data_IF_109026311763
#
_entry.id   IF_109026311763
#
_cell.length_a   1.000
_cell.length_b   1.000
_cell.length_c   1.000
_cell.angle_alpha   90.00
_cell.angle_beta   90.00
_cell.angle_gamma   90.00
#
_symmetry.space_group_name_H-M   'P 1'
#
loop_
_entity.id
_entity.type
_entity.pdbx_description
1 polymer ?
#
# COMPACT_ATOMS: atom_id res chain seq x y z
N UNK A 1 8.90 -11.04 -9.44
CA UNK A 1 8.92 -9.48 -8.85
C UNK A 1 10.32 -9.58 -8.03
N UNK A 2 10.98 -7.69 -8.04
CA UNK A 2 12.55 -7.94 -7.41
C UNK A 2 12.38 -7.28 -6.51
N UNK A 3 13.59 -7.30 -5.27
CA UNK A 3 13.70 -6.15 -4.67
C UNK A 3 14.31 -5.13 -5.27
N UNK A 4 13.46 -3.88 -5.27
CA UNK A 4 13.72 -2.68 -5.26
C UNK A 4 13.40 -1.52 -4.35
N UNK A 5 14.23 -0.51 -4.82
CA UNK A 5 14.07 1.14 -3.81
C UNK A 5 13.58 1.96 -4.47
N UNK A 6 13.05 2.82 -3.68
CA UNK A 6 12.59 4.13 -3.98
C UNK A 6 13.88 5.50 -4.55
N UNK A 7 15.15 4.95 -4.03
CA UNK A 7 16.57 5.59 -4.36
C UNK A 7 16.93 5.32 -5.03
N UNK A 8 16.79 4.14 -5.61
CA UNK A 8 16.85 3.48 -7.28
C UNK A 8 16.14 3.62 -8.44
N UNK A 9 15.15 4.21 -7.90
CA UNK A 9 13.82 4.72 -8.65
C UNK A 9 13.54 6.04 -9.58
N UNK A 10 14.28 6.70 -11.00
CA UNK A 10 14.19 7.97 -11.04
C UNK A 10 12.95 8.20 -11.44
N UNK A 11 12.17 6.85 -12.24
CA UNK A 11 11.09 7.79 -13.15
C UNK A 11 10.86 6.36 -14.00
N UNK A 12 9.74 6.01 -14.64
CA UNK A 12 9.49 5.06 -15.74
C UNK A 12 8.99 5.31 -17.23
N UNK A 13 9.05 4.77 -18.23
CA UNK A 13 8.62 4.69 -19.21
C UNK A 13 6.99 4.57 -19.01
N UNK A 14 6.14 4.96 -19.79
CA UNK A 14 4.56 4.62 -19.64
C UNK A 14 4.08 4.19 -21.30
N UNK A 15 3.71 3.34 -21.27
CA UNK A 15 2.78 3.22 -22.71
C UNK A 15 1.55 3.73 -22.91
N UNK A 16 1.48 5.13 -23.50
CA UNK A 16 0.58 5.78 -23.38
C UNK A 16 -1.14 5.38 -24.81
N UNK A 17 -0.40 5.04 -26.19
CA UNK A 17 -0.96 4.45 -26.96
C UNK A 17 -0.37 3.39 -27.32
N UNK A 18 -0.70 2.57 -28.11
CA UNK A 18 -0.84 0.98 -28.63
C UNK A 18 -1.67 0.98 -30.15
N UNK A 19 -0.91 1.58 -31.36
CA UNK A 19 -1.72 1.33 -32.72
C UNK A 19 -1.16 0.20 -33.55
N UNK A 20 -1.81 -0.70 -34.40
CA UNK A 20 -1.56 -1.83 -35.09
C UNK A 20 -1.04 -0.84 -36.68
N UNK A 21 0.05 -0.94 -37.49
CA UNK A 21 -0.29 -0.44 -38.24
C UNK A 21 1.04 -1.40 -39.23
N UNK A 22 0.21 -1.73 -40.71
CA UNK A 22 0.74 -2.59 -41.58
C UNK A 22 1.51 -4.14 -41.06
N UNK A 23 0.63 -4.74 -39.81
CA UNK A 23 0.87 -5.81 -39.32
C UNK A 23 1.77 -5.21 -38.24
N UNK A 24 2.12 -4.82 -37.65
CA UNK A 24 3.64 -4.39 -36.72
C UNK A 24 2.42 -3.12 -35.65
N UNK A 25 3.24 -3.31 -34.42
CA UNK A 25 2.82 -3.01 -33.44
C UNK A 25 3.90 -1.51 -33.04
N UNK A 26 2.91 -0.52 -33.15
CA UNK A 26 3.48 1.24 -32.84
C UNK A 26 3.06 0.90 -31.39
N UNK A 27 4.06 1.87 -30.13
CA UNK A 27 3.72 2.08 -29.16
C UNK A 27 4.44 3.53 -29.02
N UNK A 28 3.39 4.39 -28.46
CA UNK A 28 3.71 5.74 -28.05
C UNK A 28 4.22 5.67 -26.60
N UNK A 29 5.15 6.28 -26.03
CA UNK A 29 5.78 5.91 -24.68
C UNK A 29 6.20 7.30 -23.84
N UNK A 30 6.12 8.11 -22.74
CA UNK A 30 6.52 9.13 -21.94
C UNK A 30 7.08 8.48 -21.02
N UNK A 31 7.91 9.52 -20.81
CA UNK A 31 8.55 9.26 -19.27
C UNK A 31 7.68 10.25 -18.30
N UNK A 32 7.82 9.36 -17.06
CA UNK A 32 7.03 9.68 -16.20
C UNK A 32 7.64 9.73 -15.09
N UNK A 33 8.24 10.72 -14.56
CA UNK A 33 9.17 10.92 -13.39
C UNK A 33 8.95 10.42 -11.98
N UNK A 34 9.70 10.23 -10.96
CA UNK A 34 9.26 10.04 -9.72
C UNK A 34 9.29 11.17 -8.75
N UNK A 35 8.00 11.72 -8.88
CA UNK A 35 7.63 12.77 -7.81
C UNK A 35 7.86 13.08 -6.63
N UNK A 36 7.70 11.47 -5.92
CA UNK A 36 7.98 11.43 -4.55
C UNK A 36 9.15 11.23 -3.77
N UNK A 37 9.66 12.58 -2.97
CA UNK A 37 10.57 12.22 -2.10
C UNK A 37 9.87 11.50 -0.69
N UNK A 38 10.38 10.72 -0.55
CA UNK A 38 9.94 10.28 0.85
C UNK A 38 11.05 10.34 1.50
N UNK A 39 10.71 10.72 2.90
CA UNK A 39 11.32 11.17 4.07
C UNK A 39 10.57 10.50 5.61
N UNK A 40 10.78 9.72 6.20
CA UNK A 40 10.97 9.01 7.62
C UNK A 40 11.77 9.36 8.76
N UNK A 41 11.19 9.75 9.31
CA UNK A 41 11.51 9.58 10.88
C UNK A 41 12.29 7.93 11.95
N UNK A 42 11.90 7.52 11.25
CA UNK A 42 11.92 5.59 11.54
C UNK A 42 11.54 4.65 10.72
N UNK A 43 11.93 3.53 10.73
CA UNK A 43 11.95 1.75 9.75
C UNK A 43 10.54 1.49 9.80
N UNK A 44 9.70 2.24 10.51
CA UNK A 44 8.24 1.55 10.73
C UNK A 44 6.76 1.98 9.69
N UNK A 45 6.40 1.09 9.33
CA UNK A 45 5.13 1.59 8.51
C UNK A 45 3.81 0.66 8.54
N UNK A 46 2.78 1.83 8.62
CA UNK A 46 1.76 0.55 9.06
C UNK A 46 0.99 0.56 7.74
N UNK A 47 0.77 -1.08 6.68
CA UNK A 47 -0.21 -0.55 6.01
C UNK A 47 -1.81 -1.17 6.24
N UNK A 48 -2.52 -0.56 6.25
CA UNK A 48 -3.61 -0.66 6.58
C UNK A 48 -4.93 -0.45 5.60
N UNK A 49 -5.95 -1.72 5.95
CA UNK A 49 -7.04 -2.11 4.84
C UNK A 49 -8.29 -1.75 5.82
N UNK A 50 -9.37 -2.27 5.32
CA UNK A 50 -10.78 -2.17 5.79
C UNK A 50 -10.96 -3.84 6.66
N UNK A 51 -10.65 -3.42 7.86
CA UNK A 51 -10.91 -4.61 8.64
C UNK A 51 -12.12 -4.92 9.34
N UNK A 52 -12.83 -5.54 9.50
CA UNK A 52 -14.02 -6.36 10.09
C UNK A 52 -13.80 -6.50 11.87
N UNK A 53 -12.41 -7.10 12.33
CA UNK A 53 -11.86 -7.07 13.37
C UNK A 53 -11.51 -5.64 14.29
N UNK A 54 -11.56 -4.53 14.27
CA UNK A 54 -10.78 -3.75 14.17
C UNK A 54 -12.13 -2.89 14.88
N UNK A 55 -11.97 -2.10 15.81
CA UNK A 55 -13.00 -1.03 16.06
C UNK A 55 -12.96 0.10 15.67
N UNK A 56 -14.27 1.18 14.84
CA UNK A 56 -14.15 1.70 14.08
C UNK A 56 -13.77 3.16 14.88
N UNK A 57 -13.21 3.39 15.69
CA UNK A 57 -12.17 4.92 16.95
C UNK A 57 -10.78 4.47 16.05
N UNK A 58 -10.58 2.76 15.95
CA UNK A 58 -8.81 2.55 15.74
C UNK A 58 -8.30 3.31 14.88
N UNK A 59 -9.09 3.90 13.44
CA UNK A 59 -8.65 4.61 12.00
C UNK A 59 -8.07 6.07 13.08
N UNK A 60 -9.20 6.72 12.99
CA UNK A 60 -8.95 7.87 14.51
C UNK A 60 -7.88 7.69 14.72
N UNK A 61 -7.34 7.40 15.78
CA UNK A 61 -6.20 7.06 16.74
C UNK A 61 -4.83 6.60 15.64
N UNK A 62 -4.76 5.84 14.40
CA UNK A 62 -3.97 5.83 13.46
C UNK A 62 -3.75 6.98 12.97
N UNK A 63 -4.59 7.70 12.70
CA UNK A 63 -4.44 8.73 11.80
C UNK A 63 -3.80 10.36 12.68
N UNK A 64 -4.15 10.00 13.93
CA UNK A 64 -3.92 11.60 15.18
C UNK A 64 -2.49 10.85 15.92
N UNK A 65 -1.97 9.82 15.11
CA UNK A 65 -0.86 9.12 16.07
C UNK A 65 0.66 10.72 15.47
N UNK A 66 0.99 11.43 16.21
CA UNK A 66 1.86 12.18 15.82
C UNK A 66 3.44 12.08 16.67
N UNK A 67 3.39 10.69 16.55
CA UNK A 67 5.15 9.86 16.67
C UNK A 67 5.54 10.35 18.31
N UNK A 68 5.30 10.52 19.45
CA UNK A 68 5.37 10.64 20.79
C UNK A 68 6.06 12.31 20.18
N UNK A 69 7.10 12.54 21.37
CA UNK A 69 8.14 13.85 21.66
C UNK A 69 8.78 13.84 20.23
N UNK A 70 8.33 15.17 19.20
CA UNK A 70 9.25 15.76 18.00
C UNK A 70 9.43 14.55 16.65
N UNK A 71 7.99 14.19 17.12
CA UNK A 71 7.31 12.77 15.87
C UNK A 71 8.66 11.79 15.33
N UNK A 72 9.61 11.40 16.56
CA UNK A 72 10.37 10.23 16.00
C UNK A 72 10.20 9.05 15.84
N UNK A 73 8.97 9.23 16.40
CA UNK A 73 7.96 7.67 16.26
C UNK A 73 6.77 7.60 15.06
N UNK A 74 6.56 8.39 14.63
CA UNK A 74 5.45 8.64 13.88
C UNK A 74 5.78 7.50 12.24
N UNK A 75 5.00 7.17 12.33
CA UNK A 75 5.02 5.60 11.25
C UNK A 75 4.66 6.63 10.26
N UNK A 76 4.87 5.92 8.83
CA UNK A 76 4.28 6.50 7.67
C UNK A 76 2.75 5.48 7.21
N UNK A 77 2.02 6.22 6.86
CA UNK A 77 0.49 5.33 6.64
C UNK A 77 0.14 4.65 5.44
N UNK A 78 0.33 3.39 4.78
CA UNK A 78 -0.28 3.27 3.37
C UNK A 78 -1.36 2.56 3.41
N UNK A 79 -2.79 3.79 3.32
CA UNK A 79 -4.15 2.99 3.10
C UNK A 79 -3.95 2.10 1.99
N UNK A 80 -5.45 1.36 2.22
CA UNK A 80 -5.62 0.53 0.81
C UNK A 80 -7.46 0.47 0.64
N UNK A 81 -7.70 1.20 -1.01
CA UNK A 81 -8.88 1.10 -1.75
C UNK A 81 -9.61 1.73 -0.15
N UNK A 82 -10.46 0.90 -0.10
CA UNK A 82 -12.33 1.74 0.93
C UNK A 82 -11.74 2.23 2.14
N UNK A 83 -10.49 2.65 2.39
CA UNK A 83 -9.57 3.60 3.12
C UNK A 83 -9.90 4.63 3.83
N UNK A 84 -9.70 5.32 2.44
CA UNK A 84 -10.19 6.41 1.93
C UNK A 84 -11.09 7.04 2.45
N UNK A 85 -12.81 6.37 2.80
CA UNK A 85 -13.75 6.91 3.95
C UNK A 85 -13.53 7.07 4.89
N UNK A 86 -12.50 6.21 5.51
CA UNK A 86 -12.29 6.37 6.93
C UNK A 86 -11.25 7.08 7.52
N UNK A 87 -9.73 7.77 6.51
CA UNK A 87 -9.06 8.08 7.29
C UNK A 87 -8.09 8.80 6.22
N UNK A 88 -7.08 9.72 6.11
CA UNK A 88 -6.13 10.36 5.46
C UNK A 88 -4.98 9.70 5.55
N UNK A 89 -4.18 8.85 5.15
CA UNK A 89 -3.00 8.28 5.12
C UNK A 89 -1.83 9.15 4.43
N UNK A 90 -0.59 8.94 4.77
CA UNK A 90 0.16 9.46 4.14
C UNK A 90 0.61 9.10 2.32
N UNK A 91 -0.17 7.59 2.04
CA UNK A 91 -0.17 7.36 0.92
C UNK A 91 -1.01 6.38 1.08
N UNK A 92 -2.06 6.34 -0.22
CA UNK A 92 -3.35 5.35 -0.45
C UNK A 92 -2.95 4.56 -1.74
N UNK A 93 -3.18 3.48 -1.73
CA UNK A 93 -2.90 2.74 -2.94
C UNK A 93 -4.56 1.87 -3.36
N UNK A 94 -5.43 2.82 -4.76
CA UNK A 94 -6.86 2.61 -5.00
C UNK A 94 -6.46 2.21 -6.50
N UNK A 95 -6.74 1.27 -6.85
CA UNK A 95 -7.05 0.82 -8.32
C UNK A 95 -8.31 0.40 -8.94
N UNK A 96 -8.85 0.37 -7.84
CA UNK A 96 -10.31 0.34 -8.55
C UNK A 96 -11.07 1.80 -9.18
N UNK A 97 -11.28 1.47 -10.01
CA UNK A 97 -11.65 2.43 -11.58
C UNK A 97 -13.51 3.03 -10.97
N UNK A 98 -13.86 2.04 -10.36
CA UNK A 98 -15.23 3.19 -9.84
C UNK A 98 -15.15 3.85 -8.92
N UNK A 99 -14.49 3.60 -7.44
CA UNK A 99 -13.81 4.37 -6.47
C UNK A 99 -13.24 5.78 -6.79
N UNK A 100 -12.29 5.81 -7.60
CA UNK A 100 -11.49 6.85 -8.38
C UNK A 100 -12.07 8.08 -8.74
N UNK A 101 -13.14 7.77 -9.59
CA UNK A 101 -13.64 9.37 -9.59
C UNK A 101 -14.40 10.30 -8.58
N UNK A 102 -14.87 9.18 -7.30
CA UNK A 102 -15.61 9.67 -6.25
C UNK A 102 -14.74 10.67 -5.34
N UNK A 103 -13.30 9.38 -5.71
CA UNK A 103 -12.28 10.16 -4.69
C UNK A 103 -11.42 11.54 -5.20
N UNK A 104 -11.70 11.30 -6.22
CA UNK A 104 -11.19 12.79 -7.48
C UNK A 104 -12.17 14.03 -7.25
N UNK A 105 -13.83 13.52 -6.93
CA UNK A 105 -14.63 14.44 -6.90
C UNK A 105 -14.79 15.27 -5.61
N UNK A 106 -14.69 14.29 -4.30
CA UNK A 106 -14.38 14.65 -3.09
C UNK A 106 -13.31 15.92 -2.61
N UNK A 107 -12.40 15.54 -3.53
CA UNK A 107 -10.85 16.64 -4.13
C UNK A 107 -9.81 15.64 -2.98
N UNK A 108 -9.64 14.34 -2.67
CA UNK A 108 -9.29 13.32 -2.25
C UNK A 108 -7.49 13.31 -2.17
N UNK A 109 -7.12 13.35 -3.64
CA UNK A 109 -5.83 13.64 -3.71
C UNK A 109 -4.89 14.65 -3.04
N UNK A 110 -5.39 16.20 -3.18
CA UNK A 110 -5.38 16.99 -2.84
C UNK A 110 -4.62 16.90 -1.14
N UNK A 111 -5.32 15.51 -0.62
CA UNK A 111 -4.76 15.41 1.26
C UNK A 111 -3.90 14.20 1.01
N UNK A 112 -3.71 13.21 -0.16
CA UNK A 112 -2.92 11.95 -0.05
C UNK A 112 -1.97 11.44 -0.69
N UNK A 113 -1.53 11.51 -1.30
CA UNK A 113 -0.89 10.90 -2.29
C UNK A 113 -1.22 9.28 -2.58
N UNK A 114 -2.20 9.56 -3.74
CA UNK A 114 -2.86 8.21 -4.46
C UNK A 114 -2.53 7.55 -5.55
N UNK A 115 -1.76 6.41 -5.22
CA UNK A 115 -0.87 5.36 -5.78
C UNK A 115 -2.34 4.81 -6.80
N UNK A 116 -1.95 4.61 -8.33
CA UNK A 116 -3.03 3.66 -9.08
C UNK A 116 -2.07 3.12 -10.17
N UNK A 117 -3.09 2.42 -10.94
CA UNK A 117 -2.71 1.82 -12.40
C UNK A 117 -2.21 2.56 -13.68
N UNK A 118 -1.29 2.51 -14.27
CA UNK A 118 -1.35 3.35 -15.27
C UNK A 118 -2.62 3.62 -16.37
N UNK A 119 -3.35 2.84 -16.54
CA UNK A 119 -4.45 3.00 -16.78
C UNK A 119 -5.16 3.90 -16.48
N UNK A 120 -5.41 4.15 -14.76
CA UNK A 120 -6.45 5.10 -14.14
C UNK A 120 -5.56 6.63 -14.35
N UNK A 121 -4.13 6.66 -14.23
CA UNK A 121 -3.18 7.77 -14.36
C UNK A 121 -3.58 8.61 -15.71
N UNK A 122 -3.45 7.61 -16.68
CA UNK A 122 -4.21 8.21 -18.07
C UNK A 122 -5.82 9.25 -18.53
N UNK A 123 -6.41 7.80 -17.08
CA UNK A 123 -7.86 8.49 -17.48
C UNK A 123 -8.05 9.73 -16.36
N UNK A 124 -7.05 10.10 -15.47
CA UNK A 124 -6.91 10.88 -14.89
C UNK A 124 -5.51 11.90 -14.47
N UNK A 125 -5.21 12.33 -15.84
CA UNK A 125 -3.95 13.01 -15.24
C UNK A 125 -3.95 14.10 -14.36
N UNK A 126 -2.75 14.24 -13.51
CA UNK A 126 -2.67 14.89 -12.73
C UNK A 126 -2.81 14.71 -11.23
N UNK A 127 -3.79 13.71 -11.20
CA UNK A 127 -4.81 13.50 -9.57
C UNK A 127 -3.86 11.82 -9.18
N UNK A 128 -3.50 11.46 -9.73
CA UNK A 128 -2.96 10.34 -8.91
C UNK A 128 -1.48 9.56 -9.74
N UNK A 129 -0.71 9.25 -8.79
CA UNK A 129 0.88 8.67 -8.92
C UNK A 129 0.43 7.33 -9.31
N UNK A 130 1.87 7.20 -10.06
CA UNK A 130 1.56 5.63 -10.75
C UNK A 130 2.19 4.54 -9.66
N UNK A 131 1.93 3.36 -9.47
CA UNK A 131 2.51 2.35 -8.72
C UNK A 131 3.69 2.03 -9.64
N UNK A 132 5.14 2.12 -8.37
CA UNK A 132 6.23 1.89 -10.02
C UNK A 132 6.47 0.78 -10.64
N UNK A 133 7.38 1.24 -11.68
CA UNK A 133 7.58 -0.57 -12.39
C UNK A 133 6.26 -1.29 -12.85
N UNK A 134 5.18 -0.20 -12.50
CA UNK A 134 3.47 -0.82 -13.84
C UNK A 134 3.43 -2.31 -13.03
N UNK A 135 3.76 -2.69 -11.65
CA UNK A 135 3.55 -3.96 -10.90
C UNK A 135 1.97 -4.05 -10.48
N UNK A 136 1.43 -4.85 -11.43
CA UNK A 136 0.20 -5.61 -11.17
C UNK A 136 0.25 -6.67 -10.60
N UNK A 137 -0.59 -6.00 -9.40
CA UNK A 137 -0.63 -6.88 -8.27
C UNK A 137 -2.26 -6.23 -7.10
N UNK A 138 -2.61 -6.89 -5.97
CA UNK A 138 -3.76 -6.38 -5.51
C UNK A 138 -3.28 -5.87 -4.93
N UNK A 139 -3.79 -4.62 -4.56
CA UNK A 139 -3.77 -3.25 -3.96
C UNK A 139 -3.59 -3.35 -2.19
N UNK A 140 -3.78 -4.29 -1.64
CA UNK A 140 -2.94 -4.93 -0.49
C UNK A 140 -1.76 -4.90 -0.12
N UNK A 141 -1.10 -5.63 -1.22
CA UNK A 141 0.19 -6.22 -1.71
C UNK A 141 0.96 -4.86 -2.18
N UNK A 142 0.39 -4.15 -3.11
CA UNK A 142 1.45 -2.70 -3.18
C UNK A 142 1.24 -2.07 -2.28
N UNK A 143 0.51 -1.74 -1.59
CA UNK A 143 0.81 -0.66 -0.19
C UNK A 143 1.56 -1.56 0.67
N UNK A 144 2.04 -3.08 0.71
CA UNK A 144 2.85 -3.62 1.46
C UNK A 144 4.55 -3.43 0.41
N UNK A 145 4.13 -4.10 -0.57
CA UNK A 145 5.41 -3.37 -1.57
C UNK A 145 5.87 -2.08 -1.55
N UNK A 146 5.38 -0.52 -1.49
CA UNK A 146 5.54 0.19 -1.59
C UNK A 146 6.29 0.73 -0.14
N UNK A 147 5.78 0.15 1.01
CA UNK A 147 6.44 0.62 2.12
C UNK A 147 7.78 -0.34 2.12
N UNK A 148 7.98 -1.40 1.32
CA UNK A 148 8.89 -2.28 1.54
C UNK A 148 10.30 -1.22 0.59
N UNK A 149 9.81 -0.88 0.05
CA UNK A 149 10.21 -0.09 -1.86
C UNK A 149 10.34 1.60 -0.80
N UNK A 150 10.26 2.11 -0.36
CA UNK A 150 10.01 3.11 0.75
C UNK A 150 11.18 3.07 1.87
N UNK A 151 11.52 1.91 1.66
CA UNK A 151 13.13 1.39 3.02
C UNK A 151 12.38 1.44 4.24
N UNK A 152 11.51 1.02 4.30
CA UNK A 152 10.81 0.43 6.09
C UNK A 152 11.35 -1.15 6.39
N UNK A 153 11.94 -1.23 7.34
CA UNK A 153 11.94 -2.32 8.12
C UNK A 153 10.96 -3.19 8.87
N UNK A 154 10.23 -2.71 9.60
CA UNK A 154 8.99 -3.29 10.19
C UNK A 154 7.76 -2.58 9.76
N UNK A 155 6.80 -3.48 9.19
CA UNK A 155 5.40 -3.33 8.41
C UNK A 155 4.76 -4.12 9.37
N UNK A 156 3.77 -3.37 9.65
CA UNK A 156 2.28 -3.70 10.47
C UNK A 156 1.16 -3.81 9.20
N UNK A 157 0.41 -4.76 9.58
CA UNK A 157 -0.38 -5.24 8.32
C UNK A 157 -1.72 -5.22 8.90
N UNK A 158 -2.26 -4.16 8.86
CA UNK A 158 -3.71 -4.28 9.24
C UNK A 158 -5.08 -4.03 8.63
N UNK A 159 -6.04 -5.15 9.12
CA UNK A 159 -6.99 -5.75 7.96
C UNK A 159 -6.79 -6.50 6.73
N UNK A 160 -5.43 -7.43 7.56
CA UNK A 160 -5.05 -8.07 6.18
C UNK A 160 -5.27 -9.29 6.61
N UNK A 161 -6.44 -9.59 6.17
CA UNK A 161 -7.49 -10.94 7.40
C UNK A 161 -7.17 -12.17 6.27
N UNK A 162 -7.22 -13.51 6.64
CA UNK A 162 -7.37 -14.83 6.50
C UNK A 162 -8.98 -15.19 5.16
N UNK A 163 -9.70 -14.04 5.66
CA UNK A 163 -11.37 -14.69 5.39
C UNK A 163 -11.71 -13.01 5.16
N UNK A 164 -12.87 -12.93 3.91
CA UNK A 164 -13.33 -11.77 4.09
C UNK A 164 -14.90 -11.77 5.29
N UNK A 165 -15.59 -10.60 5.01
CA UNK A 165 -16.39 -10.41 5.72
C UNK A 165 -17.59 -11.71 5.28
N UNK A 166 -17.62 -12.61 4.95
CA UNK A 166 -18.82 -13.41 4.47
C UNK A 166 -18.01 -14.86 4.48
N UNK A 167 -16.77 -14.92 5.18
CA UNK A 167 -15.69 -15.85 5.74
C UNK A 167 -15.27 -16.65 4.19
N UNK A 168 -15.18 -16.18 3.21
CA UNK A 168 -14.44 -16.39 2.20
C UNK A 168 -12.78 -16.18 2.47
N UNK A 169 -12.13 -17.48 2.08
CA UNK A 169 -10.75 -16.99 1.95
C UNK A 169 -10.32 -15.91 0.79
N UNK A 170 -9.17 -15.36 1.47
CA UNK A 170 -8.75 -13.92 0.45
C UNK A 170 -7.14 -14.98 -0.31
N UNK A 171 -7.71 -15.49 -0.92
CA UNK A 171 -6.17 -16.38 -1.42
C UNK A 171 -5.24 -15.58 -2.57
N UNK A 172 -5.81 -14.31 -2.99
CA UNK A 172 -5.30 -13.64 -4.42
C UNK A 172 -4.56 -12.87 -3.29
N UNK A 173 -4.92 -12.16 -2.39
CA UNK A 173 -4.30 -11.19 -1.49
C UNK A 173 -3.55 -12.08 -0.89
N UNK A 174 -3.48 -13.11 -0.17
CA UNK A 174 -2.71 -14.16 0.61
C UNK A 174 -1.41 -14.68 -0.33
N UNK A 175 -1.59 -14.93 -1.45
CA UNK A 175 -0.72 -14.84 -2.15
C UNK A 175 0.40 -14.08 -2.79
N UNK A 176 -0.38 -12.65 -3.18
CA UNK A 176 0.61 -11.50 -3.11
C UNK A 176 1.04 -10.92 -2.27
N UNK A 177 0.73 -10.37 -1.21
CA UNK A 177 1.53 -10.86 0.21
C UNK A 177 2.91 -11.61 0.04
N UNK A 178 2.28 -12.74 0.05
CA UNK A 178 3.45 -13.63 0.47
C UNK A 178 4.66 -13.53 -0.17
N UNK A 179 4.02 -13.02 -1.25
CA UNK A 179 5.42 -12.66 -2.75
C UNK A 179 6.26 -11.27 -2.34
N UNK A 180 5.43 -10.85 -1.54
CA UNK A 180 6.04 -9.41 -1.09
C UNK A 180 7.24 -9.65 -0.05
N UNK A 181 6.62 -10.66 0.73
CA UNK A 181 7.27 -11.00 2.11
C UNK A 181 8.58 -11.79 1.48
N UNK A 182 8.59 -12.83 0.42
CA UNK A 182 9.56 -13.24 -0.30
C UNK A 182 10.78 -12.89 -0.85
N UNK A 183 10.19 -11.67 -1.09
CA UNK A 183 10.99 -10.45 -1.99
C UNK A 183 11.40 -9.85 -0.86
N UNK A 184 11.38 -9.24 0.38
CA UNK A 184 11.85 -8.51 0.99
C UNK A 184 12.38 -9.82 2.24
N UNK A 185 13.04 -10.29 2.63
CA UNK A 185 13.22 -11.45 3.54
C UNK A 185 13.72 -10.65 4.69
N UNK A 186 14.57 -8.81 4.79
CA UNK A 186 14.96 -8.38 5.83
C UNK A 186 14.23 -7.54 6.35
N UNK A 187 12.86 -7.57 5.90
CA UNK A 187 12.04 -6.78 6.32
C UNK A 187 11.04 -7.75 7.16
N UNK A 188 10.64 -7.17 8.52
CA UNK A 188 9.56 -7.86 9.46
C UNK A 188 8.07 -7.26 9.10
N UNK A 189 7.38 -8.39 9.02
CA UNK A 189 6.24 -8.03 8.60
C UNK A 189 5.07 -8.58 9.63
N UNK A 190 4.29 -7.92 10.15
CA UNK A 190 3.20 -8.04 11.35
C UNK A 190 1.96 -7.68 11.37
N UNK A 191 1.45 -9.12 11.31
CA UNK A 191 -0.13 -8.79 10.84
C UNK A 191 -0.82 -8.42 12.61
N UNK A 192 -1.36 -7.36 12.41
CA UNK A 192 -1.90 -7.16 13.83
C UNK A 192 -3.50 -7.82 13.38
N UNK A 193 -4.05 -8.95 13.99
CA UNK A 193 -5.16 -9.40 14.31
C UNK A 193 -5.31 -10.57 15.76
N UNK A 194 -6.55 -10.57 15.74
CA UNK A 194 -6.66 -11.87 17.16
C UNK A 194 -7.16 -12.96 15.98
N UNK A 195 -6.96 -12.92 14.64
CA UNK A 195 -7.15 -14.19 14.38
C UNK A 195 -6.30 -14.90 13.85
N UNK A 196 -7.12 -15.87 13.05
CA UNK A 196 -5.71 -17.05 12.57
C UNK A 196 -5.24 -16.53 11.22
N UNK A 197 -4.10 -16.17 11.12
CA UNK A 197 -2.68 -15.42 10.39
C UNK A 197 -3.09 -16.42 9.11
N UNK A 198 -2.76 -16.26 8.08
CA UNK A 198 -2.97 -16.98 6.84
C UNK A 198 -1.55 -18.02 6.80
N UNK A 199 -1.97 -19.37 6.61
CA UNK A 199 -0.91 -20.35 6.66
C UNK A 199 0.63 -19.93 5.40
N UNK A 200 0.13 -19.28 4.35
CA UNK A 200 1.38 -18.87 3.48
C UNK A 200 2.69 -17.79 4.25
N UNK A 201 1.89 -16.94 5.52
CA UNK A 201 2.65 -16.21 5.89
C UNK A 201 3.41 -16.67 6.95
N UNK A 202 2.57 -17.58 8.02
CA UNK A 202 3.25 -18.28 9.59
C UNK A 202 4.39 -18.98 8.68
N UNK A 203 5.21 -19.40 7.37
CA UNK A 203 5.49 -20.23 7.35
C UNK A 203 6.74 -19.28 6.48
N UNK A 204 6.67 -17.57 6.66
CA UNK A 204 8.02 -17.04 6.69
C UNK A 204 8.83 -16.41 7.52
N UNK A 205 9.75 -16.92 7.74
CA UNK A 205 11.00 -16.42 9.03
C UNK A 205 10.93 -14.58 9.12
N UNK A 206 10.77 -13.89 8.01
CA UNK A 206 10.15 -12.57 8.97
C UNK A 206 8.62 -12.21 8.90
N UNK A 207 8.10 -13.30 9.16
CA UNK A 207 6.62 -12.91 9.38
C UNK A 207 5.93 -13.22 10.98
N UNK A 208 5.63 -12.40 11.70
CA UNK A 208 4.75 -12.42 13.47
C UNK A 208 3.32 -12.28 13.01
N UNK A 209 2.66 -12.73 14.19
CA UNK A 209 1.51 -11.79 14.62
C UNK A 209 1.69 -11.06 16.06
N UNK A 210 0.58 -10.12 15.74
CA UNK A 210 0.49 -9.12 17.29
C UNK A 210 -0.81 -8.51 17.78
N UNK A 211 -1.24 -8.50 18.40
CA UNK A 211 -2.87 -8.15 18.91
C UNK A 211 -2.88 -6.83 18.61
N UNK A 212 -3.96 -5.90 18.42
CA UNK A 212 -4.69 -5.10 18.43
C UNK A 212 -3.77 -3.99 20.00
N UNK A 213 -3.99 -4.31 20.94
CA UNK A 213 -3.64 -3.75 21.95
C UNK A 213 -2.15 -3.31 22.15
N UNK A 214 -1.09 -4.76 21.80
CA UNK A 214 0.60 -4.43 21.44
C UNK A 214 0.68 -3.37 20.40
N UNK A 215 -0.16 -3.46 19.35
CA UNK A 215 0.23 -3.13 18.13
C UNK A 215 0.21 -0.92 18.74
N UNK A 216 -1.29 -0.66 19.21
CA UNK A 216 -1.59 0.49 19.87
C UNK A 216 -0.58 0.97 20.73
N UNK A 217 0.44 0.11 21.87
CA UNK A 217 1.21 -0.14 22.97
C UNK A 217 2.75 0.43 21.89
N UNK A 218 3.14 -0.44 21.01
CA UNK A 218 4.34 -0.42 20.12
C UNK A 218 4.64 0.39 19.23
N UNK A 219 3.60 1.30 18.85
CA UNK A 219 3.41 2.60 18.12
C UNK A 219 3.07 3.61 18.30
N UNK A 220 2.74 4.10 19.85
CA UNK A 220 2.12 5.53 20.35
C UNK A 220 0.56 5.86 19.66
N UNK A 221 0.23 5.17 19.37
CA UNK A 221 -1.33 5.65 18.67
C UNK A 221 -2.24 5.11 19.23
#
# INVERSE_FOLDING_TARGET
>A
MLERYREDYPGEFVITQVTWKDGKKHQEREWIDNPITNVHANNKATCIAESYAVQTNFYAKVARNNGGLLGRERMQVYGVESVWDKMVPDFLVCQNSQTIPEMIKAGYPSKSVVYSTAKNCLKFPGELFLIPYSLSMQSHAAACWLACFDGHKEIYLVGYEKTDKKGAEQTKMIHAVAQVMKVYPHVKFIQVTTNASPDAWRRRVNFSNTRTEDYVSNCDV
#
